data_IF_435577773380
#
_entry.id   IF_435577773380
#
_cell.length_a   1.000
_cell.length_b   1.000
_cell.length_c   1.000
_cell.angle_alpha   90.00
_cell.angle_beta   90.00
_cell.angle_gamma   90.00
#
_symmetry.space_group_name_H-M   'P 1'
#
loop_
_entity.id
_entity.type
_entity.pdbx_description
1 polymer ?
#
# COMPACT_ATOMS: atom_id res chain seq x y z
N UNK A 1 -3.96 -22.02 -5.07
CA UNK A 1 -2.90 -21.22 -3.97
C UNK A 1 -2.27 -22.79 -3.38
N UNK A 2 -2.48 -23.79 -3.77
CA UNK A 2 -1.75 -24.99 -3.73
C UNK A 2 -0.13 -25.00 -3.96
N UNK A 3 0.07 -24.41 -5.11
CA UNK A 3 1.24 -24.92 -5.79
C UNK A 3 2.68 -23.66 -5.08
N UNK A 4 2.23 -22.27 -5.40
CA UNK A 4 3.03 -21.09 -4.71
C UNK A 4 3.79 -21.71 -3.39
N UNK A 5 2.26 -21.75 -2.42
CA UNK A 5 2.96 -21.91 -1.25
C UNK A 5 3.44 -23.47 -1.03
N UNK A 6 3.68 -24.15 -1.54
CA UNK A 6 4.53 -25.50 -1.83
C UNK A 6 5.62 -25.03 -2.04
N UNK A 7 5.90 -24.46 -3.54
CA UNK A 7 7.32 -24.42 -3.36
C UNK A 7 7.92 -23.09 -2.50
N UNK A 8 7.33 -22.36 -2.18
CA UNK A 8 7.73 -21.52 -1.11
C UNK A 8 8.37 -21.94 0.59
N UNK A 9 7.33 -23.09 1.10
CA UNK A 9 7.35 -23.74 1.72
C UNK A 9 8.99 -24.26 1.66
N UNK A 10 9.11 -25.58 0.46
CA UNK A 10 10.33 -25.81 0.07
C UNK A 10 11.77 -25.14 -0.01
N UNK A 11 11.40 -23.97 -0.49
CA UNK A 11 12.54 -22.52 -0.70
C UNK A 11 12.74 -22.42 0.84
N UNK A 12 12.17 -22.22 1.37
CA UNK A 12 12.41 -21.64 3.01
C UNK A 12 12.77 -22.86 3.92
N UNK A 13 11.98 -23.84 4.13
CA UNK A 13 12.82 -25.01 5.09
C UNK A 13 13.36 -25.83 4.52
N UNK A 14 13.66 -26.08 2.95
CA UNK A 14 14.79 -27.31 2.58
C UNK A 14 15.72 -26.38 2.16
N UNK A 15 15.50 -25.56 1.57
CA UNK A 15 16.71 -24.70 0.73
C UNK A 15 17.25 -23.03 2.06
N UNK A 16 16.55 -23.02 2.98
CA UNK A 16 16.58 -22.00 3.78
C UNK A 16 17.23 -20.23 3.32
N UNK A 17 16.05 -20.28 2.35
CA UNK A 17 15.74 -18.82 1.55
C UNK A 17 14.95 -18.22 2.38
N UNK A 18 15.70 -17.45 3.58
CA UNK A 18 14.95 -16.42 4.40
C UNK A 18 14.21 -15.22 3.69
N UNK A 19 12.88 -14.54 4.30
CA UNK A 19 12.16 -13.50 3.89
C UNK A 19 12.16 -13.50 2.60
N UNK A 20 11.48 -14.87 1.96
CA UNK A 20 10.74 -15.06 0.72
C UNK A 20 8.99 -14.91 1.18
N UNK A 21 8.47 -14.35 0.11
CA UNK A 21 7.09 -13.88 0.53
C UNK A 21 6.61 -14.07 -0.87
N UNK A 22 5.25 -14.47 -0.93
CA UNK A 22 5.30 -15.53 -2.15
C UNK A 22 3.26 -14.20 -2.17
N UNK A 23 2.87 -14.12 -3.57
CA UNK A 23 1.51 -13.02 -4.17
C UNK A 23 1.14 -14.11 -4.89
N UNK A 24 0.07 -14.74 -5.04
CA UNK A 24 -0.30 -15.86 -6.15
C UNK A 24 0.99 -16.49 -6.38
N UNK A 25 1.06 -16.12 -8.26
CA UNK A 25 2.40 -16.37 -8.94
C UNK A 25 3.55 -15.24 -9.16
N UNK A 26 3.46 -14.12 -7.98
CA UNK A 26 4.74 -13.66 -7.41
C UNK A 26 5.55 -13.85 -6.67
N UNK A 27 7.13 -13.97 -6.32
CA UNK A 27 7.76 -14.06 -5.71
C UNK A 27 8.79 -12.85 -5.37
N UNK A 28 8.60 -12.93 -4.37
CA UNK A 28 9.60 -11.50 -3.57
C UNK A 28 10.51 -11.70 -2.74
N UNK A 29 11.80 -10.91 -2.54
CA UNK A 29 12.43 -11.30 -1.43
C UNK A 29 13.40 -9.73 -0.96
N UNK A 30 13.94 -10.10 0.05
CA UNK A 30 14.67 -9.06 0.46
C UNK A 30 15.87 -9.77 1.20
N UNK A 31 17.02 -9.13 0.68
CA UNK A 31 18.46 -9.48 1.27
C UNK A 31 19.55 -8.35 1.17
N UNK A 32 20.74 -8.63 1.65
CA UNK A 32 21.59 -7.71 1.57
C UNK A 32 22.00 -7.35 0.11
N UNK A 33 22.10 -5.61 -0.18
CA UNK A 33 22.83 -5.82 -1.39
C UNK A 33 24.42 -5.89 -1.84
N UNK A 34 25.03 -6.32 -0.83
CA UNK A 34 26.22 -7.08 -1.40
C UNK A 34 26.69 -8.53 -1.26
N UNK A 35 25.51 -9.64 -1.38
CA UNK A 35 25.48 -10.61 -1.32
C UNK A 35 24.92 -11.57 -2.68
N UNK A 36 25.80 -10.86 -3.86
CA UNK A 36 25.45 -11.47 -5.03
C UNK A 36 26.18 -12.69 -5.46
N UNK A 37 25.16 -13.20 -6.56
CA UNK A 37 25.77 -14.88 -7.11
C UNK A 37 25.65 -14.56 -8.34
N UNK A 38 26.35 -15.18 -9.21
CA UNK A 38 26.53 -15.57 -10.88
C UNK A 38 25.67 -16.51 -11.00
N UNK A 39 24.66 -16.35 -11.72
CA UNK A 39 23.53 -16.97 -12.25
C UNK A 39 24.23 -17.67 -13.43
N UNK A 40 24.61 -19.35 -13.55
CA UNK A 40 24.97 -19.64 -14.54
C UNK A 40 23.84 -19.90 -16.04
N UNK A 41 22.60 -20.06 -15.70
CA UNK A 41 21.46 -19.85 -17.04
C UNK A 41 21.57 -18.35 -17.56
N UNK A 42 21.62 -17.13 -16.98
CA UNK A 42 21.29 -15.83 -17.29
C UNK A 42 22.75 -15.24 -17.52
N UNK A 43 23.73 -15.94 -17.25
CA UNK A 43 24.80 -15.36 -17.37
C UNK A 43 25.11 -13.85 -16.86
N UNK A 44 24.40 -13.52 -15.83
CA UNK A 44 24.94 -12.28 -15.30
C UNK A 44 24.54 -12.40 -13.78
N UNK A 45 25.00 -11.21 -12.62
CA UNK A 45 24.82 -11.59 -11.18
C UNK A 45 23.63 -11.19 -11.02
N UNK A 46 22.82 -12.31 -9.81
CA UNK A 46 21.19 -11.61 -9.46
C UNK A 46 22.23 -11.67 -7.73
N UNK A 47 21.05 -11.13 -7.18
CA UNK A 47 20.62 -11.34 -5.41
C UNK A 47 21.23 -12.59 -5.26
N UNK A 48 22.17 -13.21 -4.40
CA UNK A 48 22.33 -14.79 -4.01
C UNK A 48 20.81 -15.67 -3.43
N UNK A 49 19.84 -14.82 -2.72
CA UNK A 49 18.80 -15.68 -2.54
C UNK A 49 17.98 -15.94 -3.68
N UNK A 50 17.51 -14.81 -4.58
CA UNK A 50 16.95 -14.78 -5.60
C UNK A 50 17.62 -15.93 -7.06
N UNK A 51 18.87 -15.93 -6.85
CA UNK A 51 19.56 -17.25 -7.28
C UNK A 51 19.64 -18.22 -7.24
N UNK A 52 19.50 -18.65 -5.55
CA UNK A 52 19.09 -19.80 -5.13
C UNK A 52 17.68 -20.30 -5.50
N UNK A 53 17.00 -19.29 -5.40
CA UNK A 53 15.38 -19.65 -5.80
C UNK A 53 15.07 -20.05 -7.43
N UNK A 54 15.95 -19.37 -8.43
CA UNK A 54 16.18 -19.81 -9.93
C UNK A 54 16.47 -21.34 -9.81
N UNK A 55 17.86 -21.47 -9.08
CA UNK A 55 17.81 -22.56 -9.62
C UNK A 55 17.33 -23.99 -8.59
N UNK A 56 16.17 -23.37 -7.99
CA UNK A 56 15.34 -24.53 -7.63
C UNK A 56 14.58 -24.40 -7.80
N UNK A 57 13.72 -23.19 -9.33
CA UNK A 57 12.98 -23.46 -9.75
C UNK A 57 13.41 -24.30 -11.51
N UNK A 58 14.66 -24.24 -11.54
CA UNK A 58 15.14 -25.28 -12.80
C UNK A 58 15.01 -26.67 -12.45
N UNK A 59 15.37 -27.06 -11.07
CA UNK A 59 15.04 -28.43 -10.38
C UNK A 59 13.92 -28.89 -10.84
N UNK A 60 13.21 -27.92 -10.15
CA UNK A 60 11.28 -28.05 -9.94
C UNK A 60 10.46 -28.05 -11.27
N UNK A 61 11.47 -27.80 -12.49
CA UNK A 61 10.47 -27.34 -13.85
C UNK A 61 9.65 -26.40 -14.23
N UNK A 62 9.97 -25.49 -12.88
CA UNK A 62 8.97 -24.62 -13.19
C UNK A 62 9.85 -23.39 -14.25
N UNK A 63 9.04 -23.43 -14.86
CA UNK A 63 9.50 -22.06 -16.33
C UNK A 63 9.84 -20.87 -15.74
N UNK A 64 10.68 -20.24 -15.98
CA UNK A 64 11.13 -18.87 -15.65
C UNK A 64 11.66 -17.77 -16.70
N UNK A 65 11.67 -16.88 -16.88
CA UNK A 65 12.19 -15.71 -17.80
C UNK A 65 13.21 -14.55 -17.54
N UNK A 66 14.33 -14.29 -17.61
CA UNK A 66 15.11 -13.28 -17.18
C UNK A 66 14.69 -11.57 -17.35
N UNK A 67 13.72 -11.29 -18.35
CA UNK A 67 13.20 -10.01 -18.16
C UNK A 67 12.10 -9.74 -17.20
N UNK A 68 11.95 -11.01 -16.45
CA UNK A 68 11.15 -10.85 -15.06
C UNK A 68 11.95 -11.03 -14.34
N UNK A 69 13.15 -10.80 -14.18
CA UNK A 69 13.95 -11.23 -12.91
C UNK A 69 14.56 -9.88 -12.68
N UNK A 70 13.94 -9.25 -11.76
CA UNK A 70 14.43 -8.02 -11.33
C UNK A 70 14.77 -8.05 -10.07
N UNK A 71 15.38 -6.89 -9.75
CA UNK A 71 16.36 -6.65 -8.25
C UNK A 71 16.76 -5.31 -8.15
N UNK A 72 16.32 -4.65 -7.17
CA UNK A 72 16.99 -3.04 -6.97
C UNK A 72 16.28 -2.48 -5.77
N UNK A 73 17.08 -1.66 -5.37
CA UNK A 73 16.74 -0.51 -3.60
C UNK A 73 15.47 -0.14 -4.11
N UNK A 74 14.72 0.05 -5.22
CA UNK A 74 13.28 0.86 -5.37
C UNK A 74 13.10 -0.45 -6.41
N UNK A 75 11.66 -0.69 -5.80
CA UNK A 75 11.10 -1.76 -6.93
C UNK A 75 9.71 -1.86 -6.63
N UNK A 76 8.93 -1.78 -7.91
CA UNK A 76 7.11 -1.86 -7.76
C UNK A 76 7.14 -3.69 -7.42
N UNK A 77 6.32 -3.97 -6.19
CA UNK A 77 5.62 -4.77 -5.63
C UNK A 77 4.47 -5.11 -5.47
N UNK A 78 3.43 -6.17 -5.85
CA UNK A 78 1.93 -5.81 -6.47
C UNK A 78 1.61 -4.66 -6.54
N UNK A 79 2.43 -3.69 -7.54
CA UNK A 79 1.64 -2.23 -7.69
C UNK A 79 2.23 -1.52 -6.97
N UNK A 80 2.55 -1.78 -5.10
CA UNK A 80 3.30 -0.74 -4.47
C UNK A 80 5.13 -0.77 -5.44
N UNK A 81 5.43 0.58 -4.89
CA UNK A 81 6.69 1.15 -4.88
C UNK A 81 7.12 1.16 -3.60
N UNK A 82 8.02 -0.02 -3.48
CA UNK A 82 9.39 -0.48 -1.90
C UNK A 82 10.10 -0.05 -2.07
N UNK A 83 10.90 1.02 -1.47
CA UNK A 83 11.75 1.68 -1.26
C UNK A 83 12.79 1.02 0.00
N UNK A 84 13.77 0.31 -0.25
CA UNK A 84 14.03 -0.18 0.55
C UNK A 84 15.38 0.41 1.40
N UNK A 85 15.84 1.43 0.98
CA UNK A 85 16.71 2.46 1.32
C UNK A 85 16.24 3.35 2.49
N UNK A 86 15.07 4.33 2.32
CA UNK A 86 13.92 4.79 3.11
C UNK A 86 13.01 4.00 3.80
N UNK A 87 13.38 3.13 3.51
CA UNK A 87 12.40 1.62 4.39
C UNK A 87 10.91 2.48 4.43
N UNK A 88 10.32 2.29 2.60
CA UNK A 88 8.92 3.22 2.76
C UNK A 88 8.47 2.47 1.72
N UNK A 89 7.44 1.89 1.93
CA UNK A 89 6.06 1.68 0.74
C UNK A 89 5.23 2.70 0.17
N UNK A 90 4.98 3.23 -0.79
CA UNK A 90 4.03 4.49 -1.72
C UNK A 90 3.37 3.38 -3.00
N UNK A 91 2.74 4.63 -3.59
CA UNK A 91 2.06 4.52 -4.46
C UNK A 91 3.45 4.74 -5.83
N UNK A 92 3.50 4.19 -6.92
CA UNK A 92 4.32 4.72 -7.76
C UNK A 92 3.70 6.06 -8.31
N UNK A 93 4.45 6.70 -8.97
CA UNK A 93 4.12 8.27 -9.08
C UNK A 93 3.59 8.98 -9.68
N UNK A 94 3.31 7.38 -11.31
CA UNK A 94 2.54 7.82 -12.27
C UNK A 94 1.26 7.33 -12.03
N UNK A 95 0.82 6.21 -11.21
CA UNK A 95 -0.28 5.34 -10.90
C UNK A 95 -0.77 7.05 -9.26
N UNK A 96 0.13 7.41 -8.61
CA UNK A 96 -0.30 8.68 -7.97
C UNK A 96 -1.08 9.72 -8.76
N UNK A 97 -0.43 10.07 -9.75
CA UNK A 97 -0.66 11.39 -10.60
C UNK A 97 -1.73 11.14 -11.58
N UNK A 98 -2.35 9.33 -11.71
CA UNK A 98 -3.47 9.27 -12.30
C UNK A 98 -4.89 9.38 -11.37
N UNK A 99 -4.81 8.95 -10.34
CA UNK A 99 -5.60 8.97 -8.64
C UNK A 99 -5.75 10.28 -8.79
N UNK A 100 -4.55 11.12 -8.40
CA UNK A 100 -5.19 12.56 -8.24
C UNK A 100 -5.86 13.07 -9.58
N UNK A 101 -5.73 13.15 -10.70
CA UNK A 101 -6.40 13.05 -11.69
C UNK A 101 -7.85 12.95 -11.82
N UNK A 102 -7.64 11.68 -11.43
CA UNK A 102 -9.35 11.29 -11.33
C UNK A 102 -10.49 11.65 -9.95
N UNK A 103 -9.47 11.74 -8.98
CA UNK A 103 -10.30 12.60 -7.99
C UNK A 103 -10.94 13.98 -8.60
N UNK A 104 -9.81 14.65 -9.03
CA UNK A 104 -9.65 15.98 -9.25
C UNK A 104 -11.04 15.93 -10.48
N UNK A 105 -11.18 14.98 -11.19
CA UNK A 105 -12.30 14.94 -12.34
C UNK A 105 -13.40 14.94 -11.75
N UNK A 106 -13.59 14.11 -10.14
CA UNK A 106 -14.88 14.13 -9.91
C UNK A 106 -15.18 15.61 -9.03
N UNK A 107 -14.76 15.74 -8.89
CA UNK A 107 -14.83 17.56 -7.77
C UNK A 107 -15.12 18.68 -8.90
N UNK A 108 -14.65 18.76 -10.07
CA UNK A 108 -15.18 19.72 -11.12
C UNK A 108 -17.28 20.02 -10.67
N UNK A 109 -17.20 20.67 -10.86
CA UNK A 109 -18.76 21.67 -10.70
C UNK A 109 -18.88 21.65 -12.36
N UNK A 110 -20.26 21.43 -12.64
CA UNK A 110 -20.69 21.58 -14.27
C UNK A 110 -21.86 22.49 -13.57
N UNK A 111 -22.42 23.40 -14.73
CA UNK A 111 -23.59 24.23 -14.35
C UNK A 111 -24.68 23.31 -13.86
N UNK A 112 -25.25 22.08 -14.72
CA UNK A 112 -26.13 21.20 -15.14
C UNK A 112 -25.90 20.02 -13.67
N UNK A 113 -24.93 19.92 -12.98
CA UNK A 113 -25.03 19.09 -11.72
C UNK A 113 -23.82 18.27 -12.61
N UNK A 114 -23.30 16.93 -11.74
CA UNK A 114 -22.22 15.89 -12.65
C UNK A 114 -23.05 14.52 -11.91
N UNK A 115 -23.61 14.14 -12.73
CA UNK A 115 -24.33 12.33 -12.70
C UNK A 115 -22.48 11.58 -13.08
N UNK A 116 -22.88 10.42 -12.39
CA UNK A 116 -22.36 9.16 -12.73
C UNK A 116 -23.11 8.13 -12.26
N UNK A 117 -22.60 6.85 -13.06
CA UNK A 117 -23.41 5.53 -13.03
C UNK A 117 -22.70 4.79 -11.67
N UNK A 118 -23.47 4.36 -10.94
CA UNK A 118 -23.15 3.48 -9.47
C UNK A 118 -21.92 2.08 -10.43
N UNK A 119 -21.70 1.76 -10.99
CA UNK A 119 -20.46 1.49 -11.37
C UNK A 119 -19.32 2.37 -11.42
N UNK A 120 -19.31 3.73 -11.91
CA UNK A 120 -18.37 4.49 -11.92
C UNK A 120 -18.12 4.87 -10.23
N UNK A 121 -18.79 4.68 -9.49
CA UNK A 121 -18.99 5.02 -8.33
C UNK A 121 -18.23 3.68 -7.59
N UNK A 122 -18.42 2.10 -8.07
CA UNK A 122 -17.55 1.24 -7.88
C UNK A 122 -16.50 0.96 -7.58
N UNK A 123 -16.04 1.66 -9.79
CA UNK A 123 -14.75 2.32 -10.19
C UNK A 123 -13.68 3.12 -9.02
N UNK A 124 -14.42 4.19 -8.77
CA UNK A 124 -13.74 4.94 -8.09
C UNK A 124 -13.55 4.39 -6.74
N UNK A 125 -14.09 3.83 -6.01
CA UNK A 125 -14.37 3.25 -4.24
C UNK A 125 -12.87 1.94 -4.58
N UNK A 126 -12.95 1.23 -5.55
CA UNK A 126 -11.87 0.42 -5.61
C UNK A 126 -10.51 1.25 -5.72
N UNK A 127 -10.88 1.90 -6.66
CA UNK A 127 -9.13 2.67 -7.14
C UNK A 127 -8.72 3.15 -5.56
N UNK A 128 -9.32 3.92 -5.25
CA UNK A 128 -9.28 4.66 -3.61
C UNK A 128 -8.68 3.21 -2.77
N UNK A 129 -9.53 2.40 -2.83
CA UNK A 129 -9.44 1.50 -1.28
C UNK A 129 -7.62 1.08 -1.80
N UNK A 130 -7.45 0.57 -3.33
CA UNK A 130 -6.04 -0.42 -3.16
C UNK A 130 -5.22 0.93 -2.56
N UNK A 131 -5.19 2.30 -2.68
CA UNK A 131 -4.12 3.31 -2.35
C UNK A 131 -4.36 3.51 -0.79
N UNK A 132 -5.12 3.06 -0.11
CA UNK A 132 -5.18 2.33 1.37
C UNK A 132 -4.56 1.64 1.90
N UNK A 133 -4.34 0.80 0.66
CA UNK A 133 -3.23 -0.01 1.92
C UNK A 133 -1.57 0.91 1.90
N UNK A 134 -1.93 1.75 1.36
CA UNK A 134 -0.46 2.50 1.67
C UNK A 134 -0.49 3.81 2.71
N UNK A 135 -2.06 4.62 2.50
CA UNK A 135 -2.67 5.43 3.46
C UNK A 135 -3.38 5.17 4.03
N UNK A 136 -3.48 3.98 5.07
CA UNK A 136 -4.45 4.02 5.81
C UNK A 136 -5.75 5.41 6.92
N UNK A 137 -4.96 5.89 7.02
CA UNK A 137 -5.53 6.95 7.54
C UNK A 137 -6.32 7.78 6.98
N UNK A 138 -6.32 7.70 5.62
CA UNK A 138 -7.22 8.34 4.37
C UNK A 138 -8.52 7.76 3.89
N UNK A 139 -8.72 6.56 4.86
CA UNK A 139 -9.95 5.81 4.89
C UNK A 139 -11.63 6.47 4.59
N UNK A 140 -11.67 7.08 5.81
CA UNK A 140 -12.57 8.08 5.87
C UNK A 140 -13.26 8.94 4.75
N UNK A 141 -11.98 9.27 3.71
CA UNK A 141 -12.82 9.79 2.59
C UNK A 141 -14.08 8.99 1.90
N UNK A 142 -14.08 7.71 1.72
CA UNK A 142 -15.41 7.19 1.45
C UNK A 142 -16.36 7.01 1.84
N UNK A 143 -16.21 7.42 3.24
CA UNK A 143 -17.69 7.28 3.61
C UNK A 143 -19.33 8.36 2.82
N UNK A 144 -19.12 9.04 2.81
CA UNK A 144 -19.62 9.74 1.87
C UNK A 144 -20.20 8.49 0.49
N UNK A 145 -18.98 8.95 -0.20
CA UNK A 145 -18.98 7.66 -1.53
C UNK A 145 -19.94 6.28 -1.07
N UNK A 146 -19.55 5.18 -0.56
CA UNK A 146 -20.70 4.50 0.51
C UNK A 146 -21.81 4.37 0.79
N UNK A 147 -22.00 5.72 1.68
CA UNK A 147 -23.28 5.84 1.74
C UNK A 147 -24.40 6.29 0.30
N UNK A 148 -23.50 6.97 -0.71
CA UNK A 148 -24.15 7.12 -2.25
C UNK A 148 -23.93 6.05 -3.03
N UNK A 149 -23.49 5.05 -2.83
CA UNK A 149 -23.94 3.90 -3.59
C UNK A 149 -24.92 2.64 -3.10
N UNK A 150 -25.34 3.26 -1.87
CA UNK A 150 -26.87 2.41 -1.50
C UNK A 150 -27.54 2.40 -2.62
N UNK A 151 -27.32 1.61 -3.68
CA UNK A 151 -28.52 1.76 -4.95
C UNK A 151 -28.36 0.16 -5.15
N UNK A 152 -29.85 -0.32 -5.77
CA UNK A 152 -30.16 -1.34 -6.63
C UNK A 152 -29.47 -1.62 -8.29
N UNK A 153 -29.63 -0.76 -9.15
CA UNK A 153 -29.35 -0.87 -10.22
C UNK A 153 -27.70 -0.08 -10.73
N UNK A 154 -27.12 -0.75 -11.24
CA UNK A 154 -25.81 -0.78 -11.79
C UNK A 154 -25.52 0.78 -12.64
N UNK A 155 -27.01 1.04 -13.78
CA UNK A 155 -26.49 1.93 -14.20
C UNK A 155 -27.69 3.08 -13.90
N UNK A 156 -27.96 3.58 -12.42
CA UNK A 156 -28.19 4.09 -11.83
C UNK A 156 -27.67 5.65 -11.66
N UNK A 157 -27.90 6.77 -11.95
CA UNK A 157 -27.34 7.82 -12.07
C UNK A 157 -27.46 8.24 -10.37
N UNK A 158 -26.14 8.73 -9.84
CA UNK A 158 -26.35 9.17 -8.76
C UNK A 158 -25.64 10.32 -9.04
N UNK A 159 -25.68 11.85 -8.45
CA UNK A 159 -25.37 12.95 -8.87
C UNK A 159 -24.16 12.94 -7.45
N UNK A 160 -22.47 13.63 -7.88
CA UNK A 160 -22.04 14.06 -7.37
C UNK A 160 -22.28 15.53 -6.26
N UNK A 161 -22.42 15.59 -4.82
CA UNK A 161 -22.56 16.34 -4.44
C UNK A 161 -21.45 17.37 -3.85
N UNK A 162 -21.84 18.20 -2.87
CA UNK A 162 -20.96 19.19 -2.10
C UNK A 162 -20.14 18.43 -1.06
N UNK A 163 -20.53 17.96 -0.47
CA UNK A 163 -20.03 16.96 0.15
C UNK A 163 -18.66 16.34 0.09
N UNK A 164 -19.25 15.09 -1.39
CA UNK A 164 -18.58 13.97 -1.69
C UNK A 164 -16.98 14.92 -2.40
N UNK A 165 -17.46 16.28 -3.39
CA UNK A 165 -16.59 17.03 -3.38
C UNK A 165 -15.50 17.53 -2.11
N UNK A 166 -15.82 17.85 -1.03
CA UNK A 166 -15.19 17.99 -0.03
C UNK A 166 -13.99 17.39 0.13
N UNK A 167 -14.72 16.30 0.72
CA UNK A 167 -13.15 14.81 0.88
C UNK A 167 -12.53 14.58 -0.38
N UNK A 168 -13.32 14.27 -1.76
CA UNK A 168 -12.80 13.47 -2.75
C UNK A 168 -11.35 14.81 -3.02
N UNK A 169 -11.79 16.11 -2.35
CA UNK A 169 -10.75 17.36 -2.15
C UNK A 169 -9.73 17.17 -1.60
N UNK A 170 -10.30 16.79 -0.40
CA UNK A 170 -9.49 16.27 0.54
C UNK A 170 -8.16 15.14 0.48
N UNK A 171 -9.13 14.11 0.12
CA UNK A 171 -8.04 13.16 -0.32
C UNK A 171 -7.33 13.47 -1.13
N UNK A 172 -7.48 14.20 -2.34
CA UNK A 172 -6.63 14.39 -3.20
C UNK A 172 -5.16 15.01 -2.98
N UNK A 173 -5.74 16.46 -2.44
CA UNK A 173 -4.55 16.79 -1.36
C UNK A 173 -3.53 16.58 -0.41
N UNK A 174 -4.19 15.22 -0.06
CA UNK A 174 -3.26 14.83 0.94
C UNK A 174 -2.79 13.37 0.17
N UNK A 175 -3.22 12.67 -0.78
CA UNK A 175 -2.50 12.29 -1.74
C UNK A 175 -1.63 12.22 -2.27
N UNK A 176 -1.09 13.67 -2.70
CA UNK A 176 -0.56 14.70 -3.45
C UNK A 176 1.17 14.89 -3.20
N UNK A 177 0.56 15.04 -1.18
CA UNK A 177 1.46 15.12 -0.50
C UNK A 177 2.00 13.94 0.53
N UNK A 178 1.29 12.90 0.35
CA UNK A 178 1.92 11.31 1.40
C UNK A 178 2.93 10.56 1.01
N UNK A 179 4.00 10.87 1.77
CA UNK A 179 4.95 9.54 1.62
C UNK A 179 4.61 8.39 1.59
N UNK A 180 3.75 7.71 2.19
CA UNK A 180 3.94 6.35 2.41
C UNK A 180 3.43 5.50 3.67
N UNK A 181 3.57 4.75 3.77
CA UNK A 181 3.84 3.83 4.95
C UNK A 181 5.27 3.73 5.15
N UNK A 182 6.07 4.03 6.53
CA UNK A 182 7.62 4.17 7.26
C UNK A 182 7.47 2.62 7.73
N UNK A 183 7.87 1.81 6.83
CA UNK A 183 8.54 0.03 7.46
C UNK A 183 9.23 0.70 8.61
N UNK A 184 9.20 0.96 9.80
CA UNK A 184 9.85 0.93 10.84
C UNK A 184 10.55 -0.41 11.46
N UNK A 185 11.77 -0.16 11.45
CA UNK A 185 12.93 -1.10 12.35
C UNK A 185 11.98 -1.24 13.43
N UNK A 186 11.20 -1.80 14.50
CA UNK A 186 11.10 -2.52 15.43
C UNK A 186 12.77 -2.99 15.76
N UNK A 187 13.54 -1.78 15.96
CA UNK A 187 14.23 -2.00 17.21
C UNK A 187 13.19 -2.23 18.32
N UNK A 188 13.65 -3.23 19.30
CA UNK A 188 12.76 -3.42 20.74
C UNK A 188 12.79 -2.80 21.30
N UNK A 189 12.14 -1.45 21.32
CA UNK A 189 11.98 -0.15 21.77
C UNK A 189 11.40 -0.43 23.24
N UNK A 190 11.94 -0.92 24.25
CA UNK A 190 11.52 -0.66 25.88
C UNK A 190 10.26 0.46 26.25
N UNK A 191 9.60 0.25 26.72
CA UNK A 191 8.19 1.60 26.92
C UNK A 191 9.24 2.71 27.70
N UNK A 192 10.22 2.79 28.08
CA UNK A 192 10.93 3.46 28.62
C UNK A 192 12.24 4.15 27.69
N UNK A 193 12.32 3.32 26.58
CA UNK A 193 13.07 3.93 25.76
C UNK A 193 12.37 5.29 24.75
N UNK A 194 11.01 5.76 25.25
CA UNK A 194 9.85 6.53 24.35
C UNK A 194 10.04 7.82 24.76
N UNK A 195 10.56 8.68 23.87
CA UNK A 195 10.67 10.39 24.00
C UNK A 195 9.44 10.79 24.18
N UNK A 196 8.44 9.99 23.71
CA UNK A 196 6.98 10.38 23.71
C UNK A 196 5.93 9.10 23.44
N UNK A 197 4.87 9.12 24.48
CA UNK A 197 3.58 8.53 24.83
C UNK A 197 2.45 8.94 24.39
N UNK A 198 2.06 8.63 23.19
CA UNK A 198 0.30 9.11 22.60
C UNK A 198 -0.64 8.37 22.88
N UNK A 199 -1.58 8.20 23.90
CA UNK A 199 -2.88 7.34 24.19
C UNK A 199 -3.72 8.11 22.83
N UNK A 200 -4.17 7.15 22.35
CA UNK A 200 -5.34 7.16 21.21
C UNK A 200 -6.27 6.52 21.70
N UNK A 201 -7.95 6.95 21.94
CA UNK A 201 -8.94 6.31 22.34
C UNK A 201 -9.96 6.32 20.52
N UNK A 202 -10.49 5.60 20.34
CA UNK A 202 -11.21 5.38 19.46
C UNK A 202 -12.24 5.32 19.99
N UNK A 203 -12.67 6.57 19.62
CA UNK A 203 -14.34 6.72 19.62
C UNK A 203 -15.01 7.64 18.80
N UNK A 204 -16.11 7.55 18.24
CA UNK A 204 -17.01 7.83 17.19
C UNK A 204 -16.91 9.42 16.44
N UNK A 205 -15.99 10.43 17.77
CA UNK A 205 -16.36 11.49 17.30
C UNK A 205 -14.90 12.47 17.74
N UNK A 206 -13.79 12.97 17.27
CA UNK A 206 -12.50 13.54 16.56
C UNK A 206 -11.84 13.83 17.75
N UNK A 207 -10.70 13.29 18.43
CA UNK A 207 -10.48 14.02 19.60
C UNK A 207 -9.48 15.22 19.02
N UNK A 208 -10.27 16.39 19.80
CA UNK A 208 -9.55 17.98 20.23
C UNK A 208 -7.96 17.12 21.26
N UNK A 209 -7.03 17.82 21.33
CA UNK A 209 -6.38 17.51 22.36
C UNK A 209 -6.10 18.95 22.79
N UNK A 210 -6.11 19.79 23.94
CA UNK A 210 -5.30 20.69 24.26
C UNK A 210 -3.68 19.95 24.85
N UNK A 211 -3.00 21.24 24.99
CA UNK A 211 -1.48 20.96 25.45
C UNK A 211 -1.51 20.81 27.11
N UNK A 212 -0.40 20.12 27.45
CA UNK A 212 -0.34 19.07 28.74
C UNK A 212 -0.50 20.44 30.04
N UNK A 213 -0.63 21.69 29.54
CA UNK A 213 -0.31 22.43 31.19
C UNK A 213 -1.59 22.85 31.73
N UNK A 214 -2.52 22.68 31.25
CA UNK A 214 -4.05 22.91 32.05
C UNK A 214 -4.56 22.11 33.02
N UNK A 215 -4.27 21.34 34.05
CA UNK A 215 -4.58 20.39 35.00
C UNK A 215 -3.69 20.59 36.17
N UNK A 216 -3.01 21.44 36.51
CA UNK A 216 -2.74 21.94 37.89
C UNK A 216 -3.98 22.06 38.64
N UNK A 217 -4.42 21.65 40.11
CA UNK A 217 -4.92 21.50 40.96
C UNK A 217 -6.84 21.22 40.72
N UNK A 218 -7.13 20.68 41.59
CA UNK A 218 -8.07 20.64 42.50
C UNK A 218 -7.72 19.17 43.54
N UNK A 219 -7.25 19.01 44.38
CA UNK A 219 -7.16 17.85 45.69
C UNK A 219 -8.89 18.17 46.34
N UNK A 220 -9.63 17.44 46.36
CA UNK A 220 -10.98 17.14 47.67
C UNK A 220 -11.23 17.88 47.74
#
# INVERSE_FOLDING_TARGET
MTFAGFVLWIAMAVYTIAHLFAYMDNFHLAQAANQMQFSKPYKCWFPQNQTRLLLLWDMLGIPHSEDKQVFSLELVVISFLVDSRRMRVTVPDDARLALVAELRRWTRKSKHGVQRSLHDWQALAGYVNWVFNVFPLLKPALCNVYAKMEKDKPHALIYVNDAIRCELTWLADHVERAEGIFLIKSIDYHPDDANLVIYCDASLVIPFIPPQDALGAAKK
#
